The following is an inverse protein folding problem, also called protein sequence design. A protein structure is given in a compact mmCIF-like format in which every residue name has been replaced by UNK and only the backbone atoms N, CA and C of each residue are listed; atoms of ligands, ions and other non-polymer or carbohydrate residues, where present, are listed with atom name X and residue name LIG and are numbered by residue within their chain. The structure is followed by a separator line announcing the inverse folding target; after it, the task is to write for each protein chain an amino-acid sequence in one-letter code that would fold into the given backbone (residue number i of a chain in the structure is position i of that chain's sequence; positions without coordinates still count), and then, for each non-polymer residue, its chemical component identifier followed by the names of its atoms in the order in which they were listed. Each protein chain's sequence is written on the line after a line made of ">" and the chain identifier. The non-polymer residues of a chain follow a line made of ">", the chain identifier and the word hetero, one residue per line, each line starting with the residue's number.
data_IF_927747681889
#
_entry.id   IF_927747681889
#
_cell.length_a   1.000
_cell.length_b   1.000
_cell.length_c   1.000
_cell.angle_alpha   90.00
_cell.angle_beta   90.00
_cell.angle_gamma   90.00
#
_symmetry.space_group_name_H-M   'P 1'
#
loop_
_entity.id
_entity.type
_entity.pdbx_description
1 polymer ?
#
# COMPACT_ATOMS: atom_id res chain seq x y z
N UNK A 1 -1.12 2.89 14.93
CA UNK A 1 -0.11 2.98 13.62
C UNK A 1 -0.31 1.69 13.30
N UNK A 2 -0.66 0.87 12.54
CA UNK A 2 -0.34 -0.23 11.55
C UNK A 2 1.22 -0.69 11.77
N UNK A 3 2.14 0.27 10.69
CA UNK A 3 3.49 -0.04 10.68
C UNK A 3 4.46 -0.32 12.03
N UNK A 4 3.61 0.55 12.85
CA UNK A 4 4.91 0.28 14.21
C UNK A 4 4.02 -1.22 14.99
N UNK A 5 2.72 -1.44 14.77
CA UNK A 5 2.97 -2.89 15.28
C UNK A 5 2.95 -3.66 14.56
N UNK A 6 3.49 -3.52 13.59
CA UNK A 6 3.93 -4.85 12.17
C UNK A 6 5.64 -4.73 12.82
N UNK A 7 6.28 -4.06 12.97
CA UNK A 7 7.64 -3.25 12.88
C UNK A 7 7.59 -4.23 14.63
N UNK A 8 7.04 -4.27 15.68
CA UNK A 8 7.14 -5.07 16.78
C UNK A 8 6.98 -5.99 16.36
N UNK A 9 6.61 -6.89 15.18
CA UNK A 9 6.26 -8.63 15.07
C UNK A 9 7.15 -9.05 14.48
N UNK A 10 7.68 -8.47 13.36
CA UNK A 10 8.34 -8.56 12.16
C UNK A 10 9.41 -8.15 12.13
N UNK A 11 11.04 -8.26 11.31
CA UNK A 11 12.13 -8.08 11.09
C UNK A 11 12.01 -7.13 10.18
N UNK A 12 12.62 -6.24 10.07
CA UNK A 12 12.67 -4.57 9.35
C UNK A 12 12.34 -5.07 8.08
N UNK A 13 13.06 -5.81 7.41
CA UNK A 13 13.25 -6.10 6.03
C UNK A 13 11.95 -6.79 5.89
N UNK A 14 11.32 -7.48 6.24
CA UNK A 14 9.96 -7.94 5.89
C UNK A 14 9.14 -6.85 6.12
N UNK A 15 9.34 -5.97 6.70
CA UNK A 15 8.45 -4.46 6.88
C UNK A 15 8.28 -3.55 5.70
N UNK A 16 9.59 -3.61 5.11
CA UNK A 16 10.06 -2.89 3.96
C UNK A 16 9.71 -3.53 2.71
N UNK A 17 9.57 -5.06 3.36
CA UNK A 17 8.84 -5.86 1.56
C UNK A 17 7.95 -5.37 1.68
N UNK A 18 6.85 -5.32 3.08
CA UNK A 18 5.36 -4.99 3.08
C UNK A 18 4.93 -3.71 2.57
N UNK A 19 5.26 -2.97 3.09
CA UNK A 19 5.57 -0.82 2.55
C UNK A 19 5.55 -0.92 0.93
N UNK A 20 6.56 -1.68 0.37
CA UNK A 20 6.74 -1.47 -0.67
C UNK A 20 5.41 -2.46 -2.12
N UNK A 21 5.27 -3.47 -1.12
CA UNK A 21 4.19 -4.56 -1.89
C UNK A 21 2.56 -3.55 -2.01
N UNK A 22 2.45 -3.08 -0.74
CA UNK A 22 1.35 -2.03 -0.88
C UNK A 22 1.66 -0.67 -1.66
N UNK A 23 2.35 -0.16 -1.63
CA UNK A 23 2.75 0.62 -2.75
C UNK A 23 2.36 0.02 -4.43
N UNK A 24 3.12 -1.10 -4.51
CA UNK A 24 3.43 -1.75 -6.02
C UNK A 24 1.83 -1.77 -6.55
N UNK A 25 1.13 -2.52 -5.50
CA UNK A 25 -0.37 -2.53 -5.58
C UNK A 25 -1.00 -1.77 -5.90
N UNK A 26 -1.05 -0.57 -5.53
CA UNK A 26 -1.59 0.77 -6.01
C UNK A 26 -0.99 1.73 -6.99
N UNK A 27 0.17 1.45 -7.54
CA UNK A 27 0.28 1.36 -9.10
C UNK A 27 0.12 0.58 -9.87
N UNK A 28 -0.12 -0.64 -9.53
CA UNK A 28 -1.17 -1.75 -10.59
C UNK A 28 -2.65 -1.79 -10.56
N UNK A 29 -2.78 -1.18 -9.36
CA UNK A 29 -4.38 -0.79 -10.00
C UNK A 29 -4.41 0.54 -10.44
N UNK A 30 -3.88 1.43 -10.47
CA UNK A 30 -3.62 2.31 -11.13
C UNK A 30 -3.23 2.21 -13.09
N UNK A 31 -2.68 1.20 -13.26
CA UNK A 31 -2.23 1.32 -14.82
C UNK A 31 -3.49 -0.06 -15.21
N UNK A 32 -3.75 -0.95 -14.52
CA UNK A 32 -5.15 -1.78 -14.65
C UNK A 32 -5.94 -1.13 -14.77
N UNK A 33 -6.44 0.09 -14.60
CA UNK A 33 -7.68 1.19 -14.58
C UNK A 33 -7.31 2.13 -15.17
N UNK A 34 -6.02 2.17 -16.03
CA UNK A 34 -5.93 3.48 -16.64
C UNK A 34 -6.04 4.87 -15.86
N UNK A 35 -6.29 4.80 -14.74
CA UNK A 35 -6.21 5.94 -13.54
C UNK A 35 -5.06 6.49 -13.17
N UNK A 36 -5.06 8.17 -13.22
CA UNK A 36 -3.78 8.52 -12.65
C UNK A 36 -4.28 8.84 -11.44
N UNK A 37 -2.71 8.77 -10.49
CA UNK A 37 -3.13 8.88 -9.14
C UNK A 37 -3.76 10.02 -8.44
N UNK A 38 -4.95 10.03 -7.43
CA UNK A 38 -5.27 11.19 -6.58
C UNK A 38 -5.25 10.72 -5.17
N UNK A 39 -4.80 11.80 -4.53
CA UNK A 39 -4.38 11.45 -3.55
C UNK A 39 -5.60 11.30 -2.51
N UNK A 40 -6.65 12.51 -3.06
CA UNK A 40 -8.28 12.08 -2.26
C UNK A 40 -8.97 11.29 -3.07
N UNK A 41 -8.24 10.09 -3.71
CA UNK A 41 -9.36 8.79 -3.56
C UNK A 41 -9.74 7.66 -3.10
N UNK A 42 -10.99 7.91 -2.28
CA UNK A 42 -11.71 7.60 -1.62
C UNK A 42 -12.33 6.06 -2.08
N UNK A 43 -11.26 5.01 -1.69
CA UNK A 43 -12.30 3.63 -2.91
C UNK A 43 -13.57 3.61 -1.96
N UNK A 44 -14.23 3.53 -3.24
CA UNK A 44 -16.17 3.59 -2.54
C UNK A 44 -15.80 2.00 -2.28
N UNK A 45 -15.94 1.93 -0.80
CA UNK A 45 -16.63 0.62 -0.26
C UNK A 45 -18.33 0.77 -0.88
N UNK A 46 -18.08 0.05 -1.24
CA UNK A 46 -19.50 -0.44 -2.06
C UNK A 46 -20.31 -2.22 -1.04
#
# INVERSE_FOLDING_TARGET
>A
FWLAELLSRRPRNAVVVALANKMARTIWALLAHDRRYDRNYAASAE
#
